data_IF_216763792628
#
_entry.id   IF_216763792628
#
_cell.length_a   1.000
_cell.length_b   1.000
_cell.length_c   1.000
_cell.angle_alpha   90.00
_cell.angle_beta   90.00
_cell.angle_gamma   90.00
#
_symmetry.space_group_name_H-M   'P 1'
#
loop_
_entity.id
_entity.type
_entity.pdbx_description
1 polymer ?
#
# COMPACT_ATOMS: atom_id res chain seq x y z
N UNK A 1 25.40 3.88 -18.56
CA UNK A 1 24.46 2.76 -19.16
C UNK A 1 24.68 2.25 -17.47
N UNK A 2 23.28 2.59 -16.32
CA UNK A 2 23.90 2.03 -15.67
C UNK A 2 22.14 0.56 -16.09
N UNK A 3 23.03 -0.50 -16.27
CA UNK A 3 22.30 -1.58 -16.98
C UNK A 3 21.73 -2.58 -15.42
N UNK A 4 20.03 -2.50 -15.29
CA UNK A 4 19.90 -3.51 -14.67
C UNK A 4 20.66 -4.16 -13.43
N UNK A 5 20.88 -2.84 -12.78
CA UNK A 5 21.43 -3.67 -11.06
C UNK A 5 20.02 -4.02 -10.28
N UNK A 6 19.84 -4.94 -10.12
CA UNK A 6 18.91 -5.58 -9.43
C UNK A 6 18.95 -4.85 -7.91
N UNK A 7 17.31 -4.92 -7.73
CA UNK A 7 17.09 -4.58 -6.35
C UNK A 7 18.09 -5.46 -5.30
N UNK A 8 19.03 -5.03 -4.14
CA UNK A 8 19.50 -5.89 -3.38
C UNK A 8 18.51 -6.39 -2.64
N UNK A 9 18.40 -7.73 -2.47
CA UNK A 9 17.50 -8.49 -1.17
C UNK A 9 17.36 -7.88 -0.05
N UNK A 10 18.40 -7.56 0.63
CA UNK A 10 17.99 -5.89 1.81
C UNK A 10 17.18 -5.21 1.88
N UNK A 11 17.16 -4.65 0.95
CA UNK A 11 16.55 -3.15 0.34
C UNK A 11 14.98 -3.99 0.08
N UNK A 12 14.83 -5.19 -0.44
CA UNK A 12 13.85 -5.34 -0.83
C UNK A 12 12.96 -6.06 0.72
N UNK A 13 13.64 -6.79 1.57
CA UNK A 13 12.98 -7.07 2.90
C UNK A 13 13.00 -5.75 3.46
N UNK A 14 13.46 -4.85 3.41
CA UNK A 14 13.43 -3.12 4.24
C UNK A 14 12.11 -2.81 3.46
N UNK A 15 12.16 -3.10 2.70
CA UNK A 15 10.86 -2.05 1.67
C UNK A 15 9.17 -2.93 1.92
N UNK A 16 9.05 -4.54 2.45
CA UNK A 16 8.14 -4.84 2.96
C UNK A 16 8.01 -4.92 3.95
N UNK A 17 9.18 -4.74 4.64
CA UNK A 17 9.05 -4.74 6.20
C UNK A 17 8.59 -3.44 6.58
N UNK A 18 8.85 -2.12 6.07
CA UNK A 18 8.18 -0.39 6.23
C UNK A 18 7.32 -0.36 5.63
N UNK A 19 6.74 -0.86 4.70
CA UNK A 19 5.62 0.03 3.96
C UNK A 19 4.54 -1.23 4.39
N UNK A 20 4.53 -2.57 4.49
CA UNK A 20 3.62 -3.89 4.87
C UNK A 20 3.66 -4.03 6.27
N UNK A 21 4.48 -4.48 7.19
CA UNK A 21 4.59 -4.81 8.25
C UNK A 21 4.62 -3.62 9.35
N UNK A 22 5.50 -2.44 9.02
CA UNK A 22 5.19 -1.57 9.63
C UNK A 22 4.16 -0.62 9.87
N UNK A 23 3.49 -0.82 8.75
CA UNK A 23 1.96 -0.51 8.71
C UNK A 23 0.72 -1.58 9.57
N UNK A 24 0.83 -2.35 9.22
CA UNK A 24 0.41 -3.36 10.14
C UNK A 24 0.60 -3.45 11.98
N UNK A 25 1.66 -3.33 12.55
CA UNK A 25 1.51 -3.39 13.67
C UNK A 25 1.74 -1.81 14.16
N UNK A 26 1.73 -0.84 13.94
CA UNK A 26 1.60 0.27 14.32
C UNK A 26 0.33 0.52 14.18
N UNK A 27 -0.79 -0.03 13.80
CA UNK A 27 -2.38 -0.10 13.52
C UNK A 27 -2.96 -1.49 13.72
N UNK A 28 -2.37 -2.13 14.35
CA UNK A 28 -2.91 -3.13 15.00
C UNK A 28 -2.37 -2.42 16.60
N UNK A 29 -1.08 -2.14 17.32
CA UNK A 29 -1.41 -1.24 18.29
C UNK A 29 -1.98 0.21 18.71
N UNK A 30 -2.30 0.46 17.77
CA UNK A 30 -3.31 1.77 18.00
C UNK A 30 -4.44 1.12 17.95
N UNK A 31 -5.25 0.06 17.10
CA UNK A 31 -6.25 -0.39 17.32
C UNK A 31 -7.26 0.25 17.97
N UNK A 32 -6.95 -0.45 19.83
CA UNK A 32 -7.70 -0.24 20.32
C UNK A 32 -8.46 1.20 21.03
N UNK A 33 -7.44 1.67 20.98
CA UNK A 33 -7.57 3.23 21.29
C UNK A 33 -8.52 4.08 20.15
N UNK A 34 -8.26 3.92 18.81
CA UNK A 34 -8.90 4.11 17.62
C UNK A 34 -10.59 3.59 18.00
N UNK A 35 -10.48 2.72 18.44
CA UNK A 35 -11.89 1.77 18.26
C UNK A 35 -12.84 2.54 19.88
N UNK A 36 -12.10 3.05 21.00
CA UNK A 36 -12.46 3.77 21.58
C UNK A 36 -13.15 5.44 20.92
N UNK A 37 -12.74 5.58 19.96
CA UNK A 37 -12.94 7.06 19.39
C UNK A 37 -14.59 6.77 18.50
N UNK A 38 -15.30 8.20 18.78
CA UNK A 38 -16.16 8.10 18.34
C UNK A 38 -15.97 8.33 16.85
N UNK A 39 -15.33 8.59 16.32
CA UNK A 39 -14.39 8.87 14.64
C UNK A 39 -13.30 8.23 14.58
N UNK A 40 -13.16 7.02 14.53
CA UNK A 40 -11.28 6.63 14.55
C UNK A 40 -11.15 6.55 13.37
N UNK A 41 -9.85 6.91 12.73
CA UNK A 41 -9.09 7.23 11.14
C UNK A 41 -8.35 6.13 11.07
N UNK A 42 -8.05 6.25 9.93
CA UNK A 42 -6.61 5.75 9.47
C UNK A 42 -6.61 5.90 7.91
N UNK A 43 -5.32 7.02 7.47
CA UNK A 43 -5.11 7.33 6.37
C UNK A 43 -3.86 5.74 5.87
N UNK A 44 -3.70 5.52 5.33
CA UNK A 44 -2.45 4.91 5.27
C UNK A 44 -1.25 5.68 3.72
N UNK A 45 -0.90 5.70 3.79
CA UNK A 45 0.03 6.90 2.69
C UNK A 45 0.19 5.52 1.94
N UNK A 46 -0.37 5.67 0.75
CA UNK A 46 -0.07 5.03 -0.16
C UNK A 46 0.59 5.59 -1.75
N UNK A 47 0.56 4.41 -2.94
CA UNK A 47 1.21 4.84 -4.10
C UNK A 47 0.83 4.64 -5.31
N UNK A 48 0.47 5.42 -6.38
CA UNK A 48 0.25 4.62 -7.62
C UNK A 48 0.97 3.43 -7.87
N UNK A 49 2.14 3.32 -7.51
CA UNK A 49 2.62 1.83 -7.61
C UNK A 49 2.03 0.60 -6.70
N UNK A 50 1.62 0.93 -5.63
CA UNK A 50 1.02 0.07 -4.84
C UNK A 50 -0.34 -0.28 -5.67
N UNK A 51 -0.82 0.36 -7.40
CA UNK A 51 -2.11 -0.27 -7.85
C UNK A 51 -1.62 -1.25 -8.78
N UNK A 52 -3.16 -2.66 -8.66
CA UNK A 52 -3.12 -3.66 -8.75
C UNK A 52 -2.55 -3.82 -10.50
N UNK A 53 -3.19 -2.82 -11.33
CA UNK A 53 -2.59 -3.06 -12.69
C UNK A 53 -0.81 -2.89 -12.43
N UNK A 54 -0.21 -3.04 -11.76
CA UNK A 54 1.11 -3.67 -11.71
C UNK A 54 1.75 -4.77 -11.44
N UNK A 55 0.72 -5.33 -10.68
CA UNK A 55 1.10 -7.15 -10.62
C UNK A 55 1.16 -8.11 -11.56
N UNK A 56 1.88 -8.19 -12.59
CA UNK A 56 1.77 -8.90 -13.48
C UNK A 56 0.79 -10.43 -13.22
N UNK A 57 0.74 -10.91 -12.69
CA UNK A 57 0.19 -12.49 -11.94
C UNK A 57 -1.30 -11.91 -11.87
N UNK A 58 -2.32 -12.94 -12.66
CA UNK A 58 -3.76 -12.63 -12.75
C UNK A 58 -4.19 -12.87 -11.12
N UNK A 59 -3.58 -14.38 -10.87
CA UNK A 59 -4.12 -15.04 -9.79
C UNK A 59 -3.55 -14.17 -8.46
N UNK A 60 -2.34 -13.37 -8.36
CA UNK A 60 -2.08 -12.79 -7.15
C UNK A 60 -3.16 -11.23 -7.22
N UNK A 61 -3.19 -10.66 -8.69
CA UNK A 61 -4.66 -9.70 -8.63
C UNK A 61 -5.96 -10.45 -8.25
N UNK A 62 -6.15 -11.37 -8.95
CA UNK A 62 -7.42 -11.48 -8.09
C UNK A 62 -7.71 -11.70 -7.21
N UNK A 63 -6.97 -12.61 -6.32
CA UNK A 63 -6.65 -12.57 -4.55
C UNK A 63 -6.30 -11.22 -3.80
N UNK A 64 -5.56 -10.26 -4.38
CA UNK A 64 -5.38 -8.78 -4.04
C UNK A 64 -6.97 -8.12 -4.00
N UNK A 65 -7.39 -8.52 -5.09
CA UNK A 65 -8.93 -7.71 -5.31
C UNK A 65 -10.29 -8.29 -4.40
N UNK A 66 -9.95 -9.81 -4.13
CA UNK A 66 -10.83 -10.39 -3.41
C UNK A 66 -11.07 -10.45 -1.85
N UNK A 67 -11.35 -9.01 -1.09
CA UNK A 67 -11.08 -8.89 -0.25
C UNK A 67 -12.12 -9.50 0.71
N UNK A 68 -13.17 -10.18 -0.01
CA UNK A 68 -14.60 -11.15 0.84
C UNK A 68 -13.27 -11.73 1.29
N UNK A 69 -12.39 -12.23 0.63
CA UNK A 69 -12.40 -13.93 1.09
C UNK A 69 -10.79 -14.01 1.67
N UNK A 70 -9.78 -12.33 0.99
CA UNK A 70 -8.29 -12.49 1.77
C UNK A 70 -8.35 -12.27 2.81
N UNK A 71 -7.12 -12.56 3.80
CA UNK A 71 -7.29 -12.60 5.32
C UNK A 71 -5.55 -11.80 5.22
N UNK A 72 -4.88 -11.72 6.66
CA UNK A 72 -3.91 -10.76 6.83
C UNK A 72 -2.63 -12.21 6.79
N UNK A 73 -3.21 -13.25 7.58
CA UNK A 73 -2.41 -14.66 6.97
C UNK A 73 -1.89 -14.64 5.51
N UNK A 74 -3.09 -14.60 4.98
CA UNK A 74 -2.91 -14.99 3.11
C UNK A 74 -1.91 -13.71 2.75
N UNK A 75 -2.06 -12.76 3.16
CA UNK A 75 -1.25 -11.25 2.71
C UNK A 75 0.26 -11.72 3.31
N UNK A 76 0.72 -12.11 4.73
CA UNK A 76 1.93 -12.57 4.45
C UNK A 76 2.19 -13.10 4.14
N UNK A 77 1.97 -14.71 3.89
CA UNK A 77 2.19 -15.93 2.99
C UNK A 77 2.79 -15.45 1.64
N UNK A 78 1.80 -14.40 1.23
CA UNK A 78 2.07 -14.09 -0.33
C UNK A 78 3.50 -13.31 -0.53
N UNK A 79 3.44 -12.27 0.74
CA UNK A 79 5.14 -11.70 0.24
C UNK A 79 5.83 -12.25 1.01
N UNK A 80 6.13 -13.69 1.91
CA UNK A 80 6.90 -14.61 1.82
C UNK A 80 6.90 -15.82 0.78
N UNK A 81 6.43 -15.63 -0.44
CA UNK A 81 6.43 -16.42 -1.39
C UNK A 81 7.01 -14.87 -2.28
N UNK A 82 6.51 -13.82 -2.05
CA UNK A 82 7.28 -13.19 -3.23
C UNK A 82 8.79 -12.83 -2.94
N UNK A 83 9.31 -12.54 -1.75
CA UNK A 83 10.45 -12.50 -1.33
C UNK A 83 11.54 -13.49 -1.32
N UNK A 84 10.67 -14.97 -1.60
CA UNK A 84 11.74 -16.18 -2.04
C UNK A 84 11.15 -16.50 -3.75
N UNK A 85 10.82 -16.06 -3.97
CA UNK A 85 10.77 -15.82 -5.68
C UNK A 85 11.68 -14.52 -6.25
N UNK A 86 12.00 -13.47 -4.86
CA UNK A 86 13.14 -12.15 -5.51
C UNK A 86 14.40 -13.06 -5.11
N UNK A 87 14.70 -14.09 -4.07
CA UNK A 87 15.67 -14.38 -3.75
C UNK A 87 16.59 -15.10 -4.85
N UNK A 88 15.76 -16.06 -5.28
CA UNK A 88 15.66 -17.29 -6.55
C UNK A 88 15.92 -16.50 -7.87
N UNK A 89 15.37 -15.27 -8.02
CA UNK A 89 15.28 -14.71 -9.80
C UNK A 89 14.47 -14.77 -10.28
N UNK A 90 13.01 -15.12 -9.95
CA UNK A 90 12.19 -15.83 -10.40
C UNK A 90 11.17 -14.83 -10.46
N UNK A 91 11.39 -13.97 -10.52
CA UNK A 91 10.22 -12.36 -10.72
C UNK A 91 9.72 -12.71 -12.08
N UNK A 92 10.41 -12.73 -12.93
CA UNK A 92 9.76 -13.13 -14.64
C UNK A 92 8.42 -14.06 -14.76
N UNK A 93 9.10 -14.66 -14.14
CA UNK A 93 8.65 -16.51 -14.06
C UNK A 93 7.55 -17.02 -13.19
N UNK A 94 7.38 -15.71 -11.86
CA UNK A 94 6.38 -15.96 -11.57
C UNK A 94 5.21 -14.56 -11.86
N UNK A 95 5.71 -13.87 -12.94
CA UNK A 95 4.96 -12.70 -13.09
C UNK A 95 5.09 -11.30 -12.12
N UNK A 96 5.71 -11.57 -11.33
CA UNK A 96 6.11 -10.22 -10.14
C UNK A 96 6.46 -9.10 -10.87
N UNK A 97 6.48 -7.86 -10.61
CA UNK A 97 6.93 -6.52 -11.24
C UNK A 97 8.36 -7.25 -11.58
N UNK A 98 9.20 -6.67 -12.22
CA UNK A 98 10.16 -6.36 -12.21
C UNK A 98 11.49 -5.13 -11.84
N UNK A 99 10.65 -4.10 -11.69
CA UNK A 99 11.32 -2.46 -11.47
C UNK A 99 10.53 -2.30 -10.44
N UNK A 100 10.99 -1.90 -9.36
CA UNK A 100 10.72 -1.31 -7.71
C UNK A 100 9.71 -2.42 -7.59
N UNK A 101 10.29 -3.85 -7.39
CA UNK A 101 9.35 -4.74 -7.22
C UNK A 101 9.00 -5.17 -5.83
N UNK A 102 9.89 -4.97 -5.24
CA UNK A 102 9.72 -5.12 -3.46
C UNK A 102 8.34 -3.63 -3.26
N UNK A 103 8.89 -2.58 -3.88
CA UNK A 103 8.08 -1.49 -3.01
C UNK A 103 6.43 -1.39 -3.40
N UNK A 104 6.63 -2.56 -5.03
CA UNK A 104 4.91 -2.18 -5.62
C UNK A 104 4.38 -3.15 -4.97
N UNK A 105 4.47 -4.13 -4.82
CA UNK A 105 4.23 -5.51 -4.03
C UNK A 105 3.67 -5.09 -2.68
N UNK A 106 4.85 -4.58 -1.65
CA UNK A 106 4.63 -4.16 0.07
C UNK A 106 3.31 -3.24 -0.25
N UNK A 107 3.50 -1.79 -0.91
CA UNK A 107 2.25 -0.91 -1.40
C UNK A 107 0.62 -2.10 -1.74
N UNK A 108 0.71 -2.81 -2.76
CA UNK A 108 -0.41 -3.67 -2.92
C UNK A 108 -0.76 -4.36 -1.86
N UNK A 109 -0.12 -5.01 -1.37
CA UNK A 109 -0.69 -5.52 0.20
C UNK A 109 -0.80 -4.50 1.21
N UNK A 110 -0.16 -3.20 1.53
CA UNK A 110 -0.95 -2.33 2.30
C UNK A 110 -2.37 -1.90 1.93
N UNK A 111 -2.58 -2.05 0.58
CA UNK A 111 -3.50 -1.25 0.19
C UNK A 111 -4.83 -2.27 0.27
N UNK A 112 -4.58 -3.84 -0.26
CA UNK A 112 -5.22 -4.88 0.75
C UNK A 112 -5.73 -5.06 1.75
N UNK A 113 -4.44 -4.62 2.94
CA UNK A 113 -4.45 -4.67 4.46
C UNK A 113 -5.64 -3.43 4.80
N UNK A 114 -5.25 -2.59 4.64
CA UNK A 114 -6.56 -1.34 4.90
C UNK A 114 -7.60 -1.55 4.55
N UNK A 115 -7.93 -2.60 3.07
CA UNK A 115 -9.56 -2.79 2.52
C UNK A 115 -10.15 -3.87 3.73
N UNK A 116 -9.05 -4.79 4.21
CA UNK A 116 -9.17 -5.93 5.40
C UNK A 116 -10.25 -5.42 6.49
N UNK A 117 -9.19 -4.17 7.09
CA UNK A 117 -9.26 -3.32 8.25
C UNK A 117 -10.97 -2.94 8.14
N UNK A 118 -10.96 -1.98 6.93
CA UNK A 118 -12.31 -1.24 6.63
C UNK A 118 -13.74 -1.90 6.91
N UNK A 119 -13.13 -3.64 6.13
CA UNK A 119 -14.31 -4.39 6.51
C UNK A 119 -14.58 -5.13 7.75
N UNK A 120 -13.53 -5.69 8.45
CA UNK A 120 -13.85 -5.79 10.28
C UNK A 120 -13.72 -4.78 10.78
N UNK A 121 -13.81 -3.47 10.56
CA UNK A 121 -13.97 -2.40 11.74
C UNK A 121 -14.80 -1.33 11.19
N UNK A 122 -16.35 -1.84 10.82
CA UNK A 122 -16.82 -0.59 9.79
C UNK A 122 -17.07 0.27 10.64
N UNK A 123 -16.88 0.18 11.71
CA UNK A 123 -16.87 1.74 12.61
C UNK A 123 -15.60 2.45 12.67
N UNK A 124 -14.86 2.30 12.06
CA UNK A 124 -13.15 2.99 11.44
C UNK A 124 -13.23 3.45 10.26
N UNK A 125 -13.25 4.51 9.92
CA UNK A 125 -12.37 4.98 8.49
C UNK A 125 -11.13 4.55 8.06
N UNK A 126 -11.16 3.95 7.45
CA UNK A 126 -9.78 3.68 6.99
C UNK A 126 -9.60 3.56 5.27
N UNK A 127 -8.49 4.56 5.09
CA UNK A 127 -8.13 4.51 3.68
C UNK A 127 -7.07 4.42 2.76
N UNK A 128 -6.57 4.68 2.06
CA UNK A 128 -5.46 5.01 1.19
C UNK A 128 -5.42 6.05 0.57
N UNK A 129 -4.33 6.53 0.43
CA UNK A 129 -3.83 7.99 -0.41
C UNK A 129 -2.67 8.23 -0.65
N UNK A 130 -2.33 8.09 -2.16
CA UNK A 130 -1.62 8.50 -3.03
C UNK A 130 -1.85 9.70 -3.17
N UNK A 131 -0.06 10.42 -2.53
CA UNK A 131 -0.38 12.19 -2.66
C UNK A 131 0.01 13.07 -3.83
N UNK A 132 0.19 12.20 -4.95
CA UNK A 132 0.83 12.36 -5.77
C UNK A 132 2.18 12.25 -6.01
N UNK A 133 3.13 12.59 -7.31
CA UNK A 133 3.94 12.19 -7.59
C UNK A 133 4.88 13.89 -6.66
N UNK A 134 5.13 14.03 -5.70
CA UNK A 134 5.91 14.59 -4.68
C UNK A 134 6.92 15.29 -4.67
N UNK A 135 7.58 16.14 -4.95
CA UNK A 135 9.37 16.63 -5.03
C UNK A 135 9.82 16.18 -3.64
N UNK A 136 10.24 15.47 -3.02
CA UNK A 136 11.21 14.62 -2.43
C UNK A 136 12.40 14.03 -2.33
N UNK A 137 13.47 13.92 -1.16
CA UNK A 137 14.29 13.17 -1.47
C UNK A 137 13.64 11.42 -1.74
N UNK A 138 12.94 11.33 -1.92
CA UNK A 138 12.60 9.93 -2.15
C UNK A 138 12.25 9.95 -3.71
N UNK A 139 11.59 10.74 -4.47
CA UNK A 139 11.49 11.26 -5.39
C UNK A 139 13.03 11.57 -6.34
N UNK A 140 13.61 12.53 -5.82
CA UNK A 140 15.50 12.45 -6.04
C UNK A 140 14.95 14.05 -6.53
N UNK A 141 14.40 14.62 -6.36
CA UNK A 141 13.98 16.05 -6.14
C UNK A 141 13.36 16.05 -7.89
N UNK A 142 12.62 15.00 -8.39
CA UNK A 142 11.76 14.76 -9.48
C UNK A 142 10.54 15.23 -9.52
N UNK A 143 9.76 14.96 -8.57
CA UNK A 143 8.11 15.39 -8.35
C UNK A 143 7.87 16.78 -9.11
N UNK A 144 6.57 16.67 -9.40
CA UNK A 144 5.65 17.54 -9.96
C UNK A 144 5.24 18.58 -9.05
N UNK A 145 4.63 17.96 -7.43
CA UNK A 145 4.38 18.62 -6.73
C UNK A 145 4.57 19.49 -5.95
N UNK A 146 4.83 20.32 -4.82
CA UNK A 146 5.41 20.55 -3.78
C UNK A 146 4.94 19.68 -2.55
N UNK A 147 5.85 19.41 -1.38
CA UNK A 147 5.68 18.67 -0.58
C UNK A 147 4.15 19.46 0.27
N UNK A 148 3.54 20.54 0.63
CA UNK A 148 2.64 21.09 1.06
C UNK A 148 1.60 20.73 0.34
N UNK A 149 1.52 20.58 -1.14
CA UNK A 149 0.47 20.34 -2.05
C UNK A 149 0.35 18.50 -1.73
N UNK A 150 1.48 17.89 -1.69
CA UNK A 150 1.14 16.61 -1.50
C UNK A 150 0.75 16.28 -0.15
N UNK A 151 1.19 16.43 1.04
CA UNK A 151 0.51 16.75 2.24
C UNK A 151 -1.14 16.69 2.18
N UNK A 152 -1.25 18.25 1.73
CA UNK A 152 -2.62 18.88 1.93
C UNK A 152 -3.42 17.52 0.90
N UNK A 153 -3.53 16.80 -0.04
CA UNK A 153 -3.88 15.40 -0.47
C UNK A 153 -4.14 14.70 0.28
N UNK A 154 -3.09 14.38 1.36
CA UNK A 154 -3.23 13.15 2.33
C UNK A 154 -4.53 13.79 3.55
N UNK A 155 -4.07 14.72 4.14
CA UNK A 155 -4.78 15.65 5.12
C UNK A 155 -6.64 15.81 4.59
N UNK A 156 -6.54 15.87 3.40
CA UNK A 156 -7.92 16.13 2.59
C UNK A 156 -8.66 14.33 3.39
N UNK A 157 -7.93 13.90 2.07
CA UNK A 157 -8.28 12.08 2.88
C UNK A 157 -8.71 12.11 4.96
N UNK A 158 -7.49 12.32 5.25
CA UNK A 158 -7.86 12.29 6.66
C UNK A 158 -9.51 13.18 7.50
N UNK A 159 -9.02 14.29 6.66
CA UNK A 159 -10.66 15.51 7.94
C UNK A 159 -11.59 15.04 6.75
N UNK A 160 -12.37 14.27 6.14
CA UNK A 160 -13.22 13.79 4.99
C UNK A 160 -14.64 13.80 6.09
N UNK A 161 -15.33 14.32 5.87
CA UNK A 161 -17.22 14.52 6.62
C UNK A 161 -16.70 13.47 7.30
N UNK A 162 -17.84 13.50 8.38
CA UNK A 162 -18.62 12.44 9.21
C UNK A 162 -19.47 11.34 8.21
N UNK A 163 -19.36 10.13 8.23
CA UNK A 163 -20.12 9.57 7.34
C UNK A 163 -19.12 9.51 6.34
N UNK A 164 -18.05 9.70 6.07
CA UNK A 164 -17.48 9.31 4.84
C UNK A 164 -17.14 8.11 4.43
N UNK A 165 -16.53 7.55 3.49
CA UNK A 165 -16.14 6.33 2.86
C UNK A 165 -14.98 5.63 3.76
N UNK A 166 -14.76 4.04 3.60
CA UNK A 166 -14.31 3.43 4.27
C UNK A 166 -13.54 2.37 3.18
N UNK A 167 -12.42 2.03 2.90
CA UNK A 167 -11.92 0.72 2.27
C UNK A 167 -11.57 1.86 0.77
N UNK A 168 -11.62 2.71 0.93
CA UNK A 168 -11.53 3.27 -0.72
C UNK A 168 -9.98 3.72 -0.49
N UNK A 169 -9.41 3.97 -2.02
CA UNK A 169 -8.02 4.63 -2.36
C UNK A 169 -8.50 5.72 -2.57
N UNK A 170 -7.56 6.65 -2.57
CA UNK A 170 -7.54 8.09 -3.22
C UNK A 170 -6.42 8.43 -3.85
N UNK A 171 -6.20 9.53 -4.77
CA UNK A 171 -5.39 9.84 -6.09
C UNK A 171 -5.14 10.92 -5.92
N UNK A 172 -4.50 11.94 -5.14
CA UNK A 172 -4.03 13.60 -5.19
C UNK A 172 -5.53 13.72 -4.75
N UNK A 173 -6.24 13.15 -3.69
CA UNK A 173 -7.09 13.97 -2.98
C UNK A 173 -8.76 13.74 -3.25
N UNK A 174 -8.79 12.77 -4.50
CA UNK A 174 -9.65 12.42 -5.23
C UNK A 174 -10.26 10.73 -5.21
N UNK A 175 -11.36 10.54 -4.91
CA UNK A 175 -11.38 8.78 -4.86
C UNK A 175 -10.95 8.27 -6.29
N UNK A 176 -10.36 6.83 -6.22
CA UNK A 176 -10.34 6.49 -7.54
C UNK A 176 -10.21 4.86 -7.30
N UNK A 177 -9.71 3.95 -8.38
CA UNK A 177 -9.67 2.65 -8.29
C UNK A 177 -8.45 2.19 -7.61
N UNK A 178 -8.55 1.02 -6.94
CA UNK A 178 -7.27 -0.10 -6.59
C UNK A 178 -6.61 -0.59 -7.97
N UNK A 179 -7.66 -1.00 -9.30
CA UNK A 179 -7.03 -1.42 -10.16
C UNK A 179 -6.11 -0.88 -10.83
#
# INVERSE_FOLDING_TARGET
MLKNAREPMDAAEKSVRTNYYGTKHVTEALLPLLRSSSDGRIVNVSSNYGLLKHIGSEEVRRELNDIGSLTEERLDEMLDKFLGDFEAGELEAHRWPTKFSAYKVAKAAMNAYSRILARRHPALRVNCAHPGFVNTDMSMGSGVLTPEEGARNVVKVALLPDGGPTGVYFANGEEASFL
#
